data_IF_816449819473
#
_entry.id   IF_816449819473
#
_cell.length_a   1.000
_cell.length_b   1.000
_cell.length_c   1.000
_cell.angle_alpha   90.00
_cell.angle_beta   90.00
_cell.angle_gamma   90.00
#
_symmetry.space_group_name_H-M   'P 1'
#
loop_
_entity.id
_entity.type
_entity.pdbx_description
1 polymer ?
#
# COMPACT_ATOMS: atom_id res chain seq x y z
N UNK A 1 -11.60 -14.85 -12.55
CA UNK A 1 -11.46 -13.07 -11.33
C UNK A 1 -10.33 -14.38 -10.13
N UNK A 2 -9.15 -13.74 -9.98
CA UNK A 2 -8.51 -14.16 -8.76
C UNK A 2 -9.17 -13.66 -7.50
N UNK A 3 -8.83 -14.37 -6.67
CA UNK A 3 -8.77 -13.37 -4.96
C UNK A 3 -7.75 -12.24 -4.38
N UNK A 4 -8.03 -11.54 -3.99
CA UNK A 4 -7.16 -10.46 -3.70
C UNK A 4 -6.10 -11.55 -2.40
N UNK A 5 -4.68 -11.63 -3.08
CA UNK A 5 -3.93 -11.85 -2.05
C UNK A 5 -3.65 -12.19 -0.60
N UNK A 6 -3.99 -10.34 -0.50
CA UNK A 6 -3.76 -9.85 1.28
C UNK A 6 -5.45 -10.58 2.14
N UNK A 7 -6.45 -10.42 1.38
CA UNK A 7 -7.89 -10.73 2.23
C UNK A 7 -8.42 -11.86 1.73
N UNK A 8 -8.14 -12.14 0.31
CA UNK A 8 -9.02 -13.06 -0.52
C UNK A 8 -10.40 -12.58 -0.82
N UNK A 9 -10.76 -11.54 -0.69
CA UNK A 9 -12.09 -10.65 -1.31
C UNK A 9 -11.46 -10.80 -2.97
N UNK A 10 -12.74 -10.99 -3.63
CA UNK A 10 -12.40 -11.10 -4.94
C UNK A 10 -11.80 -9.68 -5.62
N UNK A 11 -10.81 -9.88 -6.64
CA UNK A 11 -9.75 -8.55 -7.35
C UNK A 11 -10.68 -8.19 -7.85
N UNK A 12 -10.11 -6.77 -8.35
CA UNK A 12 -10.79 -5.77 -8.87
C UNK A 12 -10.80 -6.20 -10.46
N UNK A 13 -11.95 -5.54 -11.61
CA UNK A 13 -11.76 -6.40 -12.91
C UNK A 13 -10.23 -6.05 -13.71
N UNK A 14 -9.17 -5.71 -13.00
CA UNK A 14 -8.40 -4.84 -13.88
C UNK A 14 -7.19 -5.17 -13.01
N UNK A 15 -6.76 -5.93 -12.26
CA UNK A 15 -5.98 -6.17 -11.21
C UNK A 15 -5.92 -7.37 -9.96
N UNK A 16 -4.58 -7.65 -9.37
CA UNK A 16 -4.42 -8.33 -8.15
C UNK A 16 -5.02 -8.62 -6.97
N UNK A 17 -5.36 -7.39 -6.47
CA UNK A 17 -5.75 -6.62 -5.41
C UNK A 17 -7.87 -6.44 -5.34
N UNK A 18 -8.08 -6.53 -4.02
CA UNK A 18 -9.56 -5.90 -4.29
C UNK A 18 -9.57 -4.36 -4.20
N UNK A 19 -10.80 -4.13 -4.68
CA UNK A 19 -10.34 -2.47 -4.50
C UNK A 19 -10.07 -1.68 -3.70
N UNK A 20 -10.42 -1.85 -2.34
CA UNK A 20 -10.24 -1.60 -1.20
C UNK A 20 -8.23 -1.43 -1.18
N UNK A 21 -7.50 -2.83 -1.17
CA UNK A 21 -6.09 -2.46 -1.19
C UNK A 21 -5.29 -1.94 -2.45
N UNK A 22 -6.19 -2.15 -3.81
CA UNK A 22 -6.00 -0.97 -4.74
C UNK A 22 -6.18 0.17 -4.50
N UNK A 23 -6.96 1.14 -3.86
CA UNK A 23 -7.08 1.91 -3.76
C UNK A 23 -6.21 2.59 -2.60
N UNK A 24 -5.48 1.51 -1.84
CA UNK A 24 -4.62 1.95 -0.89
C UNK A 24 -3.06 1.95 -1.40
N UNK A 25 -3.17 0.98 -2.28
CA UNK A 25 -1.77 0.72 -3.15
C UNK A 25 -1.75 3.01 -3.65
N UNK A 26 -2.73 2.65 -4.43
CA UNK A 26 -2.83 3.91 -5.41
C UNK A 26 -2.23 5.15 -4.64
N UNK A 27 -3.55 5.34 -3.34
CA UNK A 27 -2.93 6.34 -2.14
C UNK A 27 -1.73 6.41 -1.65
N UNK A 28 -0.86 5.38 -1.38
CA UNK A 28 0.81 4.93 -1.11
C UNK A 28 1.75 6.49 -2.25
N UNK A 29 1.25 5.62 -3.12
CA UNK A 29 1.98 6.18 -4.64
C UNK A 29 2.13 7.92 -4.82
N UNK A 30 0.37 8.16 -4.64
CA UNK A 30 0.17 9.31 -4.26
C UNK A 30 0.97 10.42 -3.58
N UNK A 31 0.91 9.62 -2.10
CA UNK A 31 1.40 10.73 -1.10
C UNK A 31 3.14 10.09 -0.86
N UNK A 32 3.78 9.16 -1.40
CA UNK A 32 5.09 9.48 -1.37
C UNK A 32 5.87 10.42 -2.53
N UNK A 33 5.12 10.73 -3.30
CA UNK A 33 5.33 12.06 -4.38
C UNK A 33 6.17 13.25 -3.39
N UNK A 34 5.02 13.87 -3.16
CA UNK A 34 4.47 15.03 -1.70
C UNK A 34 6.00 14.68 -0.96
N UNK A 35 6.11 13.45 0.19
CA UNK A 35 6.81 13.10 1.23
C UNK A 35 8.00 13.35 0.73
N UNK A 36 8.22 12.58 -0.40
CA UNK A 36 9.79 12.33 -1.31
C UNK A 36 10.05 14.24 -1.66
N UNK A 37 9.45 14.75 -2.07
CA UNK A 37 9.92 16.19 -2.32
C UNK A 37 9.50 16.65 -1.26
N UNK A 38 9.09 16.85 0.09
CA UNK A 38 9.42 17.86 0.86
C UNK A 38 10.20 17.11 2.00
N UNK A 39 10.61 16.34 1.87
CA UNK A 39 11.45 15.62 3.09
C UNK A 39 12.87 14.72 2.54
N UNK A 40 13.07 14.67 1.00
CA UNK A 40 13.98 14.18 0.49
C UNK A 40 14.25 12.47 0.58
N UNK A 41 13.10 11.76 1.15
CA UNK A 41 13.18 10.48 1.58
C UNK A 41 13.04 9.00 0.14
N UNK A 42 13.47 8.28 0.61
CA UNK A 42 13.01 7.06 -0.28
C UNK A 42 11.83 6.44 0.34
N UNK A 43 11.45 5.45 -1.09
CA UNK A 43 9.89 4.45 -0.86
C UNK A 43 9.84 3.83 0.37
N UNK A 44 11.00 3.44 1.01
CA UNK A 44 11.51 2.21 2.22
C UNK A 44 11.45 3.28 3.38
N UNK A 45 11.97 4.48 3.28
CA UNK A 45 11.91 5.30 4.42
C UNK A 45 10.23 5.68 4.68
N UNK A 46 10.22 6.36 3.87
CA UNK A 46 8.14 6.70 3.50
C UNK A 46 7.31 6.04 4.03
N UNK A 47 7.50 4.29 3.47
CA UNK A 47 6.93 3.27 4.68
C UNK A 47 6.96 3.29 5.73
N UNK A 48 8.02 2.68 6.23
CA UNK A 48 8.81 2.85 7.38
C UNK A 48 8.22 4.29 8.54
N UNK A 49 8.19 5.30 7.94
CA UNK A 49 6.95 6.57 9.08
C UNK A 49 5.73 6.37 8.47
N UNK A 50 5.05 5.88 7.99
CA UNK A 50 3.99 5.21 7.60
C UNK A 50 3.65 4.39 8.69
N UNK A 51 3.99 3.25 8.87
CA UNK A 51 3.79 2.10 9.52
C UNK A 51 4.19 2.02 11.07
N UNK A 52 4.88 3.48 11.25
CA UNK A 52 5.27 3.53 12.48
C UNK A 52 4.13 4.44 13.23
N UNK A 53 2.91 4.75 12.28
CA UNK A 53 1.76 5.59 12.50
C UNK A 53 0.62 5.11 13.49
N UNK A 54 0.24 5.30 14.43
CA UNK A 54 -1.51 4.50 15.32
C UNK A 54 -1.85 4.39 14.49
N UNK A 55 -2.21 5.52 13.72
CA UNK A 55 -3.46 5.64 13.22
C UNK A 55 -3.97 5.70 11.95
N UNK A 56 -2.66 4.61 11.44
CA UNK A 56 -3.01 4.15 9.94
C UNK A 56 -4.03 3.25 9.84
N UNK A 57 -4.41 3.65 8.43
CA UNK A 57 -5.41 2.61 8.45
C UNK A 57 -5.14 1.49 7.81
N UNK A 58 -5.95 0.60 8.18
CA UNK A 58 -5.99 -0.79 8.02
C UNK A 58 -5.66 -1.18 6.45
N UNK A 59 -6.38 -1.12 6.00
CA UNK A 59 -5.71 -1.29 4.45
C UNK A 59 -4.65 -1.24 3.87
N UNK A 60 -4.01 -0.03 4.64
CA UNK A 60 -2.68 0.75 3.92
C UNK A 60 -1.58 -0.02 5.01
N UNK A 61 -1.70 -0.46 5.91
CA UNK A 61 -1.00 -1.42 6.78
C UNK A 61 -0.53 -2.77 6.41
N UNK A 62 -2.09 -2.97 5.54
CA UNK A 62 -1.93 -4.63 4.86
C UNK A 62 -1.19 -4.36 4.27
N UNK A 63 -1.49 -3.19 2.82
CA UNK A 63 -0.64 -3.16 1.66
C UNK A 63 1.07 -3.13 1.87
N UNK A 64 1.55 -2.11 3.37
CA UNK A 64 2.82 -1.60 3.52
C UNK A 64 3.30 -3.25 3.97
N UNK A 65 2.72 -4.17 4.53
CA UNK A 65 3.36 -5.71 5.06
C UNK A 65 3.01 -6.24 3.92
N UNK A 66 2.21 -6.24 2.78
CA UNK A 66 2.27 -6.93 1.72
C UNK A 66 3.49 -6.75 0.66
N UNK A 67 3.74 -5.54 0.89
CA UNK A 67 5.57 -4.91 -0.19
C UNK A 67 6.38 -5.41 0.79
N UNK A 68 6.52 -4.80 1.61
CA UNK A 68 7.55 -5.46 2.58
C UNK A 68 7.99 -7.28 3.08
N UNK A 69 7.05 -8.08 2.68
CA UNK A 69 7.19 -9.39 1.62
C UNK A 69 7.67 -10.05 0.66
N UNK A 70 8.32 -8.79 -0.11
CA UNK A 70 8.70 -8.51 -1.45
C UNK A 70 7.44 -9.54 -2.47
N UNK A 71 6.41 -8.67 -1.88
CA UNK A 71 5.53 -8.79 -3.63
C UNK A 71 4.66 -7.51 -3.79
N UNK A 72 5.42 -7.60 -5.22
CA UNK A 72 5.10 -6.28 -5.94
C UNK A 72 3.77 -6.28 -6.08
N UNK A 73 2.77 -6.02 -6.20
CA UNK A 73 1.47 -5.14 -6.53
C UNK A 73 1.83 -5.20 -8.19
#
# INVERSE_FOLDING_TARGET
MSDCPICGRPSGHNGELCQYHQLAIDNLHEGEETWRSALGIDWDSYLDHLYALDELGLWVREVIEYIRSGNSP
#
